data_IF_003134417797
#
_entry.id   IF_003134417797
#
_cell.length_a   1.000
_cell.length_b   1.000
_cell.length_c   1.000
_cell.angle_alpha   90.00
_cell.angle_beta   90.00
_cell.angle_gamma   90.00
#
_symmetry.space_group_name_H-M   'P 1'
#
loop_
_entity.id
_entity.type
_entity.pdbx_description
1 polymer ?
#
# COMPACT_ATOMS: atom_id res chain seq x y z
N UNK A 1 12.21 -13.17 14.98
CA UNK A 1 10.32 -12.90 15.17
C UNK A 1 9.93 -12.81 13.73
N UNK A 2 8.66 -13.13 14.25
CA UNK A 2 7.95 -13.71 12.85
C UNK A 2 6.76 -12.68 12.20
N UNK A 3 7.18 -11.18 12.73
CA UNK A 3 6.30 -10.40 12.12
C UNK A 3 5.27 -9.77 12.91
N UNK A 4 4.38 -8.89 12.20
CA UNK A 4 2.95 -8.77 12.88
C UNK A 4 2.05 -9.58 13.15
N UNK A 5 2.08 -10.67 12.19
CA UNK A 5 1.00 -11.87 11.62
C UNK A 5 1.47 -12.76 12.84
N UNK A 6 2.55 -13.10 12.40
CA UNK A 6 3.11 -15.00 13.03
C UNK A 6 3.66 -14.11 14.22
N UNK A 7 4.19 -13.06 14.72
CA UNK A 7 4.66 -12.97 16.21
C UNK A 7 3.38 -13.25 17.42
N UNK A 8 2.05 -12.42 17.21
CA UNK A 8 0.92 -12.99 17.95
C UNK A 8 0.68 -14.38 18.05
N UNK A 9 0.72 -15.38 16.69
CA UNK A 9 0.19 -16.22 16.34
C UNK A 9 1.53 -17.37 17.26
N UNK A 10 2.28 -17.14 16.82
CA UNK A 10 3.22 -17.99 17.56
C UNK A 10 3.41 -18.11 19.10
N UNK A 11 3.07 -16.80 19.94
CA UNK A 11 2.70 -16.46 21.21
C UNK A 11 1.61 -17.05 21.42
N UNK A 12 0.04 -16.90 21.08
CA UNK A 12 -1.17 -17.30 21.34
C UNK A 12 -1.09 -19.16 21.14
N UNK A 13 0.11 -19.48 20.57
CA UNK A 13 -0.25 -21.42 20.20
C UNK A 13 0.86 -21.86 21.19
N UNK A 14 1.93 -21.01 21.88
CA UNK A 14 2.68 -21.19 22.91
C UNK A 14 1.85 -21.06 24.44
N UNK A 15 0.43 -20.20 24.48
CA UNK A 15 -0.27 -20.43 25.60
C UNK A 15 -0.45 -19.12 25.96
N UNK A 16 0.64 -18.01 25.51
CA UNK A 16 0.93 -16.58 25.71
C UNK A 16 -0.26 -15.98 24.91
N UNK A 17 -1.20 -14.99 25.63
CA UNK A 17 -2.40 -14.23 24.84
C UNK A 17 -3.07 -14.21 25.93
N UNK A 18 -4.62 -13.61 25.44
CA UNK A 18 -6.04 -13.53 25.88
C UNK A 18 -6.55 -14.57 26.03
N UNK A 19 -6.44 -15.40 27.91
CA UNK A 19 -7.09 -16.47 28.50
C UNK A 19 -8.48 -16.64 27.66
N UNK A 20 -9.11 -15.75 27.30
CA UNK A 20 -10.70 -16.28 27.35
C UNK A 20 -10.43 -17.00 25.48
N UNK A 21 -9.98 -16.00 24.40
CA UNK A 21 -9.55 -16.34 23.36
C UNK A 21 -8.96 -17.88 23.38
N UNK A 22 -7.75 -18.20 24.30
CA UNK A 22 -7.32 -19.32 23.77
C UNK A 22 -8.16 -20.51 24.59
N UNK A 23 -8.65 -20.40 25.53
CA UNK A 23 -9.72 -21.13 26.14
C UNK A 23 -10.87 -21.46 24.55
N UNK A 24 -10.84 -20.61 23.88
CA UNK A 24 -12.12 -20.85 22.62
C UNK A 24 -11.32 -21.40 22.00
N UNK A 25 -10.18 -21.67 21.61
CA UNK A 25 -9.31 -22.41 20.31
C UNK A 25 -9.17 -23.58 20.72
N UNK A 26 -8.85 -23.95 22.50
CA UNK A 26 -8.99 -25.31 22.86
C UNK A 26 -7.44 -25.59 23.18
N UNK A 27 -6.63 -24.01 23.73
CA UNK A 27 -5.01 -23.86 23.79
C UNK A 27 -5.24 -23.66 25.69
N UNK A 28 -4.60 -24.21 26.07
CA UNK A 28 -4.62 -23.96 27.80
C UNK A 28 -3.67 -22.86 27.69
N UNK A 29 -4.11 -21.60 28.79
CA UNK A 29 -3.41 -20.67 29.08
C UNK A 29 -2.17 -20.53 29.79
N UNK A 30 -0.78 -20.06 29.96
CA UNK A 30 0.11 -20.78 30.41
C UNK A 30 0.53 -18.86 30.96
N UNK A 31 -0.02 -18.02 30.25
CA UNK A 31 0.57 -16.28 30.97
C UNK A 31 -0.71 -15.93 29.82
N UNK A 32 -1.48 -14.89 30.96
CA UNK A 32 -2.88 -14.21 30.72
C UNK A 32 -2.19 -12.88 30.25
N UNK A 33 -2.08 -12.77 28.84
CA UNK A 33 -1.70 -11.71 28.40
C UNK A 33 -2.59 -10.90 27.46
N UNK A 34 -3.53 -10.26 27.74
CA UNK A 34 -4.67 -9.45 26.93
C UNK A 34 -4.40 -8.85 25.79
N UNK A 35 -3.40 -8.21 25.51
CA UNK A 35 -2.74 -7.71 24.55
C UNK A 35 -1.99 -8.02 23.47
N UNK A 36 -1.78 -9.58 23.70
CA UNK A 36 -1.16 -10.50 22.23
C UNK A 36 -2.50 -10.34 21.30
N UNK A 37 -2.09 -10.08 20.08
CA UNK A 37 -2.80 -10.22 18.42
C UNK A 37 -3.75 -8.56 18.45
N UNK A 38 -4.09 -7.67 19.60
CA UNK A 38 -4.21 -6.07 19.60
C UNK A 38 -3.59 -4.97 19.11
N UNK A 39 -4.19 -3.77 18.94
CA UNK A 39 -4.01 -2.59 18.47
C UNK A 39 -3.00 -3.01 17.23
N UNK A 40 -3.90 -3.94 16.14
CA UNK A 40 -3.08 -3.84 14.75
C UNK A 40 -3.41 -2.33 14.46
N UNK A 41 -2.45 -1.89 13.78
CA UNK A 41 -2.51 -0.81 12.82
C UNK A 41 -1.65 -0.99 11.01
N UNK A 42 -2.44 -0.62 10.42
CA UNK A 42 -1.87 -0.62 8.99
C UNK A 42 -2.31 1.05 8.36
N UNK A 43 -1.61 1.35 7.61
CA UNK A 43 -1.47 2.31 6.43
C UNK A 43 -2.94 2.08 5.45
N UNK A 44 -3.62 2.72 5.63
CA UNK A 44 -4.61 3.12 4.66
C UNK A 44 -4.13 4.05 3.33
N UNK A 45 -4.85 3.30 2.64
CA UNK A 45 -4.52 4.90 0.87
C UNK A 45 -5.40 4.48 -0.17
N UNK A 46 -5.93 5.44 -0.98
CA UNK A 46 -6.48 5.14 -2.00
C UNK A 46 -5.79 5.87 -3.08
N UNK A 47 -5.76 5.36 -4.60
CA UNK A 47 -5.41 5.84 -5.84
C UNK A 47 -6.11 6.72 -6.24
N UNK A 48 -5.92 8.03 -6.71
CA UNK A 48 -6.82 8.61 -7.61
C UNK A 48 -5.78 8.51 -8.20
N UNK A 49 -6.67 8.41 -10.32
CA UNK A 49 -5.36 8.05 -11.41
C UNK A 49 -6.37 8.69 -11.90
N UNK A 50 -5.48 8.85 -12.95
CA UNK A 50 -5.99 9.82 -14.09
C UNK A 50 -4.85 9.42 -15.94
N UNK A 51 -5.86 8.60 -16.59
CA UNK A 51 -5.05 8.37 -18.03
C UNK A 51 -4.37 9.73 -18.83
N UNK A 52 -3.12 8.88 -19.37
CA UNK A 52 -2.39 9.79 -19.95
C UNK A 52 -2.51 10.27 -21.61
N UNK A 53 -3.14 11.27 -22.33
CA UNK A 53 -2.95 11.64 -23.63
C UNK A 53 -2.20 11.14 -24.54
N UNK A 54 -1.07 10.72 -24.04
CA UNK A 54 0.36 10.59 -24.71
C UNK A 54 0.81 9.70 -23.62
N UNK A 55 1.46 8.59 -24.34
CA UNK A 55 2.34 7.69 -24.01
C UNK A 55 3.33 8.16 -22.67
N UNK A 56 3.43 7.75 -21.52
CA UNK A 56 4.97 8.15 -21.07
C UNK A 56 6.31 7.32 -20.72
N UNK A 57 7.36 7.96 -20.64
CA UNK A 57 8.18 6.98 -21.10
C UNK A 57 8.70 5.53 -20.23
N UNK A 58 7.95 5.64 -18.95
CA UNK A 58 7.77 3.85 -18.26
C UNK A 58 6.69 2.94 -19.16
N UNK A 59 5.64 3.07 -20.41
CA UNK A 59 4.95 2.44 -21.16
C UNK A 59 6.09 2.27 -22.21
N UNK A 60 6.93 2.77 -22.90
CA UNK A 60 8.02 2.08 -23.42
C UNK A 60 9.00 1.47 -23.53
N UNK A 61 9.81 1.81 -21.92
CA UNK A 61 10.86 0.96 -21.31
C UNK A 61 10.04 -0.31 -20.66
N UNK A 62 8.55 -0.57 -20.68
CA UNK A 62 7.76 -1.77 -20.79
C UNK A 62 7.90 -2.36 -21.89
N UNK A 63 8.20 -2.01 -22.65
CA UNK A 63 8.08 -3.27 -24.24
C UNK A 63 9.13 -4.34 -23.85
N UNK A 64 8.81 -5.51 -23.97
CA UNK A 64 9.80 -6.59 -23.43
C UNK A 64 10.93 -6.89 -24.14
N UNK A 65 11.10 -6.57 -25.00
CA UNK A 65 12.91 -6.09 -25.80
C UNK A 65 13.78 -5.34 -25.47
N UNK A 66 12.99 -3.50 -25.13
CA UNK A 66 13.60 -2.54 -24.05
C UNK A 66 13.69 -3.03 -22.80
N UNK A 67 12.88 -3.83 -22.14
CA UNK A 67 13.15 -4.64 -20.72
C UNK A 67 14.39 -5.47 -20.71
N UNK A 68 14.15 -6.19 -21.82
CA UNK A 68 15.34 -7.59 -21.62
C UNK A 68 16.45 -6.65 -21.74
N UNK A 69 16.53 -5.63 -22.52
CA UNK A 69 18.01 -5.03 -22.31
C UNK A 69 18.24 -3.89 -21.53
N UNK A 70 16.99 -3.40 -20.91
CA UNK A 70 17.74 -2.84 -19.42
C UNK A 70 18.03 -3.77 -18.43
N UNK A 71 17.47 -4.69 -18.64
CA UNK A 71 17.95 -5.56 -17.63
C UNK A 71 19.45 -5.90 -17.51
N UNK A 72 19.68 -6.19 -18.51
CA UNK A 72 20.91 -6.78 -19.41
C UNK A 72 22.25 -5.48 -18.97
N UNK A 73 21.73 -4.07 -19.36
CA UNK A 73 22.27 -2.80 -18.99
C UNK A 73 22.52 -2.89 -17.71
N UNK A 74 21.47 -3.05 -16.76
CA UNK A 74 21.40 -2.85 -15.45
C UNK A 74 22.54 -3.82 -14.79
N UNK A 75 22.25 -5.29 -14.94
CA UNK A 75 23.42 -5.66 -14.42
C UNK A 75 24.89 -5.83 -14.97
N UNK A 76 25.17 -5.26 -16.19
CA UNK A 76 26.48 -5.32 -16.84
C UNK A 76 27.48 -4.28 -16.29
N UNK A 77 26.47 -2.95 -16.33
CA UNK A 77 26.68 -1.94 -16.18
C UNK A 77 26.50 -0.82 -15.14
N UNK A 78 25.46 -1.32 -13.81
CA UNK A 78 24.65 -0.71 -13.29
C UNK A 78 23.62 0.56 -13.61
N UNK A 79 23.30 0.81 -14.41
CA UNK A 79 22.74 1.88 -15.17
C UNK A 79 21.56 1.53 -15.68
N UNK A 80 20.57 2.44 -16.48
CA UNK A 80 20.03 2.58 -17.15
C UNK A 80 18.15 1.96 -16.19
N UNK A 81 17.57 2.13 -17.17
CA UNK A 81 15.69 2.50 -16.52
C UNK A 81 15.45 0.98 -15.53
N UNK A 82 16.13 0.14 -15.71
CA UNK A 82 15.86 -1.20 -14.81
C UNK A 82 16.46 -1.22 -13.61
N UNK A 83 17.22 0.21 -13.26
CA UNK A 83 17.91 0.43 -11.68
C UNK A 83 17.15 0.89 -11.59
N UNK A 84 15.81 1.54 -11.77
CA UNK A 84 15.06 2.58 -11.08
C UNK A 84 13.63 2.68 -11.10
N UNK A 85 13.35 2.30 -9.67
CA UNK A 85 11.48 1.76 -9.62
C UNK A 85 10.56 3.17 -9.98
N UNK A 86 9.38 2.48 -11.14
CA UNK A 86 8.85 3.42 -11.50
C UNK A 86 7.43 4.39 -10.36
N UNK A 87 8.16 4.79 -9.75
CA UNK A 87 7.90 5.52 -8.48
C UNK A 87 9.07 5.92 -7.30
N UNK A 88 8.67 7.69 -7.33
CA UNK A 88 10.17 8.23 -6.46
C UNK A 88 9.78 9.31 -6.06
N UNK A 89 8.58 10.26 -6.36
CA UNK A 89 8.18 10.96 -5.40
C UNK A 89 7.19 10.82 -4.31
N UNK A 90 7.60 11.52 -3.20
CA UNK A 90 6.70 11.27 -2.29
C UNK A 90 7.02 13.11 -1.66
N UNK A 91 5.88 13.29 -0.97
CA UNK A 91 5.24 14.36 -0.08
C UNK A 91 4.71 14.00 1.17
N UNK A 92 4.87 14.82 1.70
CA UNK A 92 4.20 14.62 3.11
C UNK A 92 3.55 16.03 3.85
N UNK A 93 2.26 15.83 4.36
CA UNK A 93 1.86 17.14 4.83
C UNK A 93 0.57 17.03 6.15
N UNK A 94 0.34 17.67 6.47
CA UNK A 94 -0.36 18.04 7.72
C UNK A 94 -1.78 18.22 6.96
N UNK A 95 -2.95 17.54 7.52
CA UNK A 95 -4.34 17.90 6.96
C UNK A 95 -4.92 19.00 8.01
N UNK A 96 -4.12 19.14 9.18
CA UNK A 96 -4.65 20.34 9.98
C UNK A 96 -3.01 20.84 10.71
N UNK A 97 -3.37 22.08 11.02
CA UNK A 97 -2.23 23.03 11.51
C UNK A 97 -1.54 22.89 12.90
N UNK A 98 -2.28 22.38 13.88
CA UNK A 98 -2.46 22.04 15.25
C UNK A 98 -1.53 20.63 15.36
N UNK A 99 -1.44 19.84 14.17
CA UNK A 99 -0.91 18.80 14.03
C UNK A 99 1.35 18.64 14.31
N UNK A 100 1.32 18.19 15.16
CA UNK A 100 2.87 17.76 15.34
C UNK A 100 3.62 17.45 14.59
N UNK A 101 2.95 16.40 14.28
CA UNK A 101 3.76 15.33 12.56
C UNK A 101 2.68 15.20 11.43
N UNK A 102 3.38 15.19 10.21
CA UNK A 102 2.52 15.50 9.23
C UNK A 102 1.26 13.52 9.09
N UNK A 103 0.63 13.58 8.40
CA UNK A 103 -0.52 12.53 9.00
C UNK A 103 -0.93 12.00 7.42
N UNK A 104 -0.60 12.48 6.68
CA UNK A 104 -0.70 11.99 5.43
C UNK A 104 0.50 12.19 4.12
N UNK A 105 1.21 11.00 3.49
CA UNK A 105 1.86 10.78 2.82
C UNK A 105 1.33 10.68 0.99
N UNK A 106 1.81 11.28 0.61
CA UNK A 106 1.71 11.05 -1.04
C UNK A 106 2.56 10.51 -1.96
N UNK A 107 1.89 9.51 -2.57
CA UNK A 107 3.13 8.44 -3.72
C UNK A 107 2.76 8.74 -4.76
N UNK A 108 3.42 9.56 -5.42
CA UNK A 108 3.37 9.97 -7.16
C UNK A 108 3.80 8.06 -7.95
N UNK A 109 2.93 7.94 -8.58
CA UNK A 109 3.38 6.79 -9.32
C UNK A 109 3.26 7.17 -10.83
N UNK A 110 4.07 6.89 -11.86
CA UNK A 110 4.29 7.21 -13.12
C UNK A 110 3.35 6.11 -14.43
N UNK A 111 3.15 5.25 -13.51
CA UNK A 111 2.42 4.46 -14.23
C UNK A 111 1.10 3.91 -13.56
N UNK A 112 0.36 3.00 -14.45
CA UNK A 112 -1.11 2.41 -13.96
C UNK A 112 -0.83 1.39 -12.96
N UNK A 113 -1.85 1.36 -11.63
CA UNK A 113 -1.50 -0.14 -10.82
C UNK A 113 -1.66 -1.42 -12.11
N UNK A 114 -1.93 -1.56 -12.96
CA UNK A 114 -2.15 -2.74 -14.24
C UNK A 114 -1.59 -2.99 -15.12
N UNK A 115 -0.40 -1.79 -15.09
CA UNK A 115 1.00 -2.07 -16.00
C UNK A 115 1.66 -3.66 -16.40
N UNK A 116 1.83 -3.86 -17.39
CA UNK A 116 2.39 -4.86 -17.28
C UNK A 116 3.32 -4.93 -18.98
N UNK A 117 3.95 -5.91 -18.99
CA UNK A 117 5.11 -5.79 -20.07
C UNK A 117 4.34 -6.83 -21.43
N UNK A 118 4.78 -5.42 -22.19
CA UNK A 118 3.88 -5.58 -23.71
C UNK A 118 5.08 -5.91 -24.93
N UNK A 119 4.43 -6.69 -26.27
CA UNK A 119 4.91 -6.57 -27.09
C UNK A 119 4.09 -6.24 -28.27
N UNK A 120 4.66 -5.88 -29.77
CA UNK A 120 3.48 -5.05 -30.82
C UNK A 120 3.30 -6.56 -31.21
N UNK A 121 2.27 -6.94 -31.97
CA UNK A 121 1.79 -8.06 -32.43
C UNK A 121 1.36 -9.11 -31.83
N UNK A 122 1.90 -9.70 -30.32
CA UNK A 122 1.84 -10.20 -29.14
C UNK A 122 1.31 -9.71 -28.30
N UNK A 123 1.50 -8.94 -27.85
CA UNK A 123 0.27 -8.45 -26.71
C UNK A 123 0.33 -6.78 -26.93
N UNK A 124 -0.97 -6.41 -26.57
CA UNK A 124 -1.02 -4.84 -27.07
C UNK A 124 -0.37 -3.93 -25.84
N UNK A 125 0.22 -3.48 -25.93
CA UNK A 125 -0.06 -1.90 -24.59
C UNK A 125 -0.90 -2.07 -24.09
N UNK A 126 -0.94 -1.53 -22.98
CA UNK A 126 -1.68 -1.00 -21.59
C UNK A 126 -1.92 0.57 -22.18
N UNK A 127 -3.19 0.65 -21.61
CA UNK A 127 -3.61 2.04 -21.60
C UNK A 127 -3.29 2.86 -20.25
N UNK A 128 -2.06 4.30 -20.64
CA UNK A 128 -1.11 4.84 -19.67
C UNK A 128 -2.15 5.78 -19.37
N UNK A 129 -1.17 5.74 -17.84
CA UNK A 129 -1.86 6.58 -16.62
C UNK A 129 -0.61 7.05 -15.70
N UNK A 130 -1.34 7.93 -14.78
CA UNK A 130 -0.77 8.05 -13.56
C UNK A 130 -1.38 8.30 -12.25
N UNK A 131 -0.90 8.22 -11.29
CA UNK A 131 -1.45 8.45 -9.92
C UNK A 131 -0.99 9.07 -8.77
N UNK A 132 -1.16 9.78 -7.62
CA UNK A 132 -1.74 10.11 -6.70
C UNK A 132 -1.53 9.45 -5.75
N UNK A 133 -1.33 8.96 -4.59
CA UNK A 133 -1.64 8.17 -3.61
C UNK A 133 -1.60 8.86 -2.49
N UNK A 134 -2.37 9.81 -1.40
CA UNK A 134 -2.74 10.01 -0.51
C UNK A 134 -2.52 8.26 0.45
N UNK A 135 -1.76 8.33 1.59
CA UNK A 135 -2.06 7.33 2.30
C UNK A 135 -1.78 8.39 4.25
N UNK A 136 -2.92 6.96 4.74
CA UNK A 136 -2.95 7.44 6.57
C UNK A 136 -1.71 7.18 6.79
N UNK A 137 -0.83 7.72 7.41
CA UNK A 137 0.08 7.41 8.27
C UNK A 137 -0.16 7.20 9.71
N UNK A 138 -1.05 8.11 10.41
CA UNK A 138 -1.44 7.46 11.99
C UNK A 138 -2.67 7.45 12.18
N UNK A 139 -3.03 6.03 11.41
CA UNK A 139 -4.38 5.64 11.66
C UNK A 139 -5.00 6.04 13.32
N UNK A 140 -5.68 6.07 13.77
CA UNK A 140 -6.92 6.18 15.04
C UNK A 140 -7.48 4.60 15.24
N UNK A 141 -7.83 3.98 13.91
CA UNK A 141 -8.63 2.26 14.22
C UNK A 141 -7.33 1.86 14.41
N UNK A 142 -7.91 0.49 15.33
CA UNK A 142 -6.95 -0.69 15.79
C UNK A 142 -8.21 -1.45 15.62
N UNK A 143 -6.79 -2.49 14.71
CA UNK A 143 -7.49 -3.86 14.21
C UNK A 143 -6.82 -5.39 15.31
N UNK A 144 -6.68 -6.22 15.49
CA UNK A 144 -6.68 -7.29 15.61
C UNK A 144 -5.80 -8.44 14.88
N UNK A 145 -5.36 -9.61 15.72
CA UNK A 145 -4.93 -10.91 14.97
C UNK A 145 -5.03 -11.91 16.24
N UNK A 146 -5.90 -12.73 15.51
CA UNK A 146 -6.42 -14.09 16.21
C UNK A 146 -6.44 -15.74 15.76
N UNK A 147 -6.21 -16.36 16.45
CA UNK A 147 -5.99 -17.73 16.07
C UNK A 147 -7.61 -18.23 15.37
N UNK A 148 -7.57 -19.42 14.51
CA UNK A 148 -8.54 -20.00 14.23
C UNK A 148 -8.74 -20.77 14.62
N UNK A 149 -7.77 -21.62 15.30
CA UNK A 149 -8.00 -22.90 16.13
C UNK A 149 -6.27 -23.56 16.74
N UNK A 150 -6.10 -24.33 17.05
CA UNK A 150 -5.21 -24.37 17.54
C UNK A 150 -3.99 -25.11 16.80
N UNK A 151 -4.46 -25.33 15.48
CA UNK A 151 -3.49 -25.75 14.57
C UNK A 151 -2.24 -24.96 14.01
N UNK A 152 -0.95 -24.93 14.27
CA UNK A 152 -0.13 -23.95 13.99
C UNK A 152 -0.30 -23.80 12.21
N UNK A 153 -0.43 -24.84 11.56
CA UNK A 153 -0.52 -24.21 9.88
C UNK A 153 -2.24 -23.47 9.49
N UNK A 154 -2.92 -23.45 10.06
CA UNK A 154 -3.95 -22.38 10.10
C UNK A 154 -3.63 -20.96 10.22
N UNK A 155 -4.55 -20.42 8.92
CA UNK A 155 -3.73 -19.17 8.65
C UNK A 155 -5.04 -18.09 10.07
N UNK A 156 -4.02 -17.18 10.52
CA UNK A 156 -4.53 -16.28 11.52
C UNK A 156 -5.89 -15.36 10.82
N UNK A 157 -6.64 -15.63 12.07
CA UNK A 157 -7.57 -14.16 11.33
C UNK A 157 -7.09 -12.98 11.68
N UNK A 158 -7.24 -12.37 10.65
CA UNK A 158 -6.95 -11.05 10.47
C UNK A 158 -7.77 -9.71 10.59
N UNK A 159 -8.17 -9.02 11.52
CA UNK A 159 -9.34 -7.86 11.54
C UNK A 159 -8.41 -6.56 11.78
N UNK A 160 -8.90 -5.89 10.30
CA UNK A 160 -8.14 -4.62 10.35
C UNK A 160 -9.06 -3.43 11.04
N UNK A 161 -10.26 -3.40 11.03
CA UNK A 161 -11.05 -2.53 11.49
C UNK A 161 -10.61 -0.84 10.73
N UNK A 162 -10.44 -1.19 9.41
CA UNK A 162 -10.06 0.42 8.55
C UNK A 162 -11.30 1.18 8.72
N UNK A 163 -10.88 2.45 9.06
CA UNK A 163 -11.79 3.24 9.13
C UNK A 163 -13.08 3.66 10.29
N UNK A 164 -12.85 2.38 11.26
CA UNK A 164 -13.37 2.48 12.27
C UNK A 164 -13.96 4.02 13.40
N UNK A 165 -12.50 4.60 13.31
CA UNK A 165 -12.40 6.10 13.89
C UNK A 165 -12.69 6.99 13.08
N UNK A 166 -14.13 8.04 13.00
CA UNK A 166 -14.40 9.10 12.05
C UNK A 166 -13.42 9.59 11.28
N UNK A 167 -12.52 9.96 12.43
CA UNK A 167 -10.77 10.62 12.07
C UNK A 167 -10.13 10.41 10.54
N UNK A 168 -10.35 9.20 11.16
CA UNK A 168 -9.09 8.31 10.14
C UNK A 168 -9.78 8.35 8.28
N UNK A 169 -11.49 8.44 8.36
CA UNK A 169 -12.11 8.66 6.79
C UNK A 169 -11.73 10.36 6.30
N UNK A 170 -11.98 11.17 7.53
CA UNK A 170 -11.69 12.86 7.55
C UNK A 170 -10.48 13.10 7.02
N UNK A 171 -9.47 12.50 7.24
CA UNK A 171 -7.90 12.59 7.07
C UNK A 171 -7.77 12.38 5.55
N UNK A 172 -8.38 11.02 5.24
CA UNK A 172 -7.68 10.70 4.09
C UNK A 172 -8.50 11.32 3.29
N UNK A 173 -9.76 11.73 3.35
CA UNK A 173 -10.62 12.30 2.19
C UNK A 173 -10.25 13.75 1.81
N UNK A 174 -9.30 14.07 2.90
CA UNK A 174 -9.07 15.44 2.75
C UNK A 174 -7.20 15.10 2.01
N UNK A 175 -6.52 13.82 2.41
CA UNK A 175 -5.79 13.74 1.49
C UNK A 175 -5.97 13.11 0.00
N UNK A 176 -7.26 12.77 -0.01
CA UNK A 176 -7.70 12.11 -1.81
C UNK A 176 -8.39 13.86 -2.35
N UNK A 177 -8.44 14.95 -1.61
CA UNK A 177 -9.07 16.15 -2.47
C UNK A 177 -7.94 16.89 -2.55
N UNK A 178 -7.16 17.37 -1.77
CA UNK A 178 -5.45 18.04 -1.86
C UNK A 178 -4.85 16.73 -3.15
N UNK A 179 -5.09 15.58 -3.01
CA UNK A 179 -4.07 14.60 -4.43
C UNK A 179 -4.60 14.96 -5.84
N UNK A 180 -5.94 15.36 -5.56
CA UNK A 180 -7.02 15.96 -6.86
C UNK A 180 -6.68 16.94 -7.62
N UNK A 181 -6.57 18.20 -6.01
CA UNK A 181 -5.68 19.71 -6.87
C UNK A 181 -4.44 19.37 -7.25
N UNK A 182 -4.12 18.97 -6.66
CA UNK A 182 -2.58 18.84 -7.43
C UNK A 182 -2.25 18.12 -8.95
N UNK A 183 -3.21 17.21 -9.02
CA UNK A 183 -3.50 16.24 -10.38
C UNK A 183 -4.28 17.13 -11.59
N UNK A 184 -4.51 18.60 -10.87
CA UNK A 184 -5.65 19.40 -11.73
C UNK A 184 -4.60 20.84 -11.86
N UNK A 185 -3.35 20.68 -11.38
CA UNK A 185 -2.67 21.83 -11.57
C UNK A 185 -2.68 22.10 -13.05
N UNK A 186 -1.91 23.55 -13.90
CA UNK A 186 -1.69 23.73 -15.13
C UNK A 186 -0.50 23.00 -15.23
N UNK A 187 0.27 22.53 -14.72
CA UNK A 187 1.27 21.99 -14.74
C UNK A 187 1.02 20.34 -15.34
N UNK A 188 0.08 19.31 -15.22
CA UNK A 188 -0.47 18.43 -15.54
C UNK A 188 -1.14 18.56 -16.59
N UNK A 189 -1.94 19.74 -17.00
CA UNK A 189 -2.99 19.28 -18.43
C UNK A 189 -2.01 18.50 -19.59
N UNK A 190 -0.60 18.89 -19.64
CA UNK A 190 0.26 18.30 -21.04
C UNK A 190 -0.01 16.63 -20.69
N UNK A 191 -0.17 16.36 -19.61
CA UNK A 191 -0.03 14.39 -18.96
C UNK A 191 -1.30 13.62 -18.50
N UNK A 192 -2.18 14.63 -18.31
CA UNK A 192 -3.68 14.39 -17.63
C UNK A 192 -4.72 13.97 -18.88
N UNK A 193 -5.12 13.37 -19.14
CA UNK A 193 -6.15 13.05 -18.84
C UNK A 193 -7.45 12.86 -17.91
N UNK A 194 -8.24 11.78 -18.63
CA UNK A 194 -9.70 11.26 -17.26
C UNK A 194 -8.91 10.88 -16.37
N UNK A 195 -10.03 11.28 -15.30
CA UNK A 195 -9.90 10.35 -14.09
C UNK A 195 -10.38 9.22 -14.36
N UNK A 196 -9.93 8.41 -14.26
CA UNK A 196 -10.24 6.69 -13.82
C UNK A 196 -10.17 6.05 -12.40
N UNK A 197 -11.43 5.63 -12.14
CA UNK A 197 -11.81 5.16 -10.77
C UNK A 197 -10.56 3.43 -10.36
#
# INVERSE_FOLDING_TARGET
>A
SGGVFNTPQLLMLSGIGPADHLNDVGIEPVVDSPYVGKNLQDHLAVQPTASRPNPGPFRDVMRFDRMALSIVRAHLFGSGPATVLPGGLHGFMKTKSDLTATDIQFLFRGAPGNAYMWFPGIKPAYTDGFGLRPVLLHPESRGEVLLRSADPFDKVRIIQNFLDVPGDLETLRTGVKVAREMMHQPAMDKMRGTETA
#
